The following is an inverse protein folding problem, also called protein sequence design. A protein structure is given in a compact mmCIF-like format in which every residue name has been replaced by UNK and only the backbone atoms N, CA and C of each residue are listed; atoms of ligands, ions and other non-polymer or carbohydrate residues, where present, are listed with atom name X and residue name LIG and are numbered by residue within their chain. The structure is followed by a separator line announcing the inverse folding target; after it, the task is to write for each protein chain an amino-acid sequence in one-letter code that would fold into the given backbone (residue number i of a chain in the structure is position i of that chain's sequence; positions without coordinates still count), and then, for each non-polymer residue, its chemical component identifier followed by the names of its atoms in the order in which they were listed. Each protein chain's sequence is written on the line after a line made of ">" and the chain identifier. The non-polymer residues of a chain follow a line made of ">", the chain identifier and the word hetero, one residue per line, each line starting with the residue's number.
data_IF_801745114572
#
_entry.id   IF_801745114572
#
_cell.length_a   1.000
_cell.length_b   1.000
_cell.length_c   1.000
_cell.angle_alpha   90.00
_cell.angle_beta   90.00
_cell.angle_gamma   90.00
#
_symmetry.space_group_name_H-M   'P 1'
#
loop_
_entity.id
_entity.type
_entity.pdbx_description
1 polymer ?
#
# COMPACT_ATOMS: atom_id res chain seq x y z
N UNK A 1 23.39 4.58 4.74
CA UNK A 1 22.19 4.91 5.26
C UNK A 1 21.28 3.41 4.21
N UNK A 2 20.50 2.63 4.79
CA UNK A 2 19.94 1.66 3.91
C UNK A 2 18.75 2.54 3.06
N UNK A 3 18.99 1.51 2.10
CA UNK A 3 18.30 2.52 0.23
C UNK A 3 16.81 2.28 1.05
N UNK A 4 16.01 2.82 -0.13
CA UNK A 4 15.05 3.37 0.37
C UNK A 4 13.88 2.25 -0.02
N UNK A 5 14.50 1.07 -0.99
CA UNK A 5 14.12 -0.23 -1.20
C UNK A 5 15.00 -0.66 -1.19
N UNK A 6 14.53 -2.25 -0.84
CA UNK A 6 13.32 -2.43 -0.18
C UNK A 6 13.45 -2.51 1.49
N UNK A 7 12.15 -2.51 1.56
CA UNK A 7 11.90 -1.54 3.09
C UNK A 7 12.46 -3.56 4.09
N UNK A 8 13.40 -3.07 5.27
CA UNK A 8 12.66 -4.48 6.30
C UNK A 8 11.49 -4.71 6.37
N UNK A 9 11.26 -6.13 6.55
CA UNK A 9 10.03 -6.54 7.25
C UNK A 9 9.79 -5.55 8.75
N UNK A 10 10.51 -5.78 9.89
CA UNK A 10 9.99 -4.80 10.88
C UNK A 10 9.76 -3.05 10.26
N UNK A 11 10.66 -2.71 9.74
CA UNK A 11 10.53 -1.30 9.58
C UNK A 11 8.85 -1.37 8.77
N UNK A 12 8.66 -2.33 7.55
CA UNK A 12 7.24 -2.18 7.02
C UNK A 12 6.14 -2.32 7.76
N UNK A 13 6.19 -3.16 8.87
CA UNK A 13 5.01 -3.37 9.95
C UNK A 13 5.21 -2.29 10.60
N UNK A 14 6.10 -1.47 11.01
CA UNK A 14 6.31 -0.09 12.13
C UNK A 14 5.22 1.00 11.27
N UNK A 15 5.65 0.98 9.81
CA UNK A 15 4.75 2.03 9.21
C UNK A 15 3.47 1.55 8.98
N UNK A 16 3.22 0.29 9.11
CA UNK A 16 1.41 -0.17 8.59
C UNK A 16 1.23 -0.11 10.12
N UNK A 17 1.57 0.17 10.91
CA UNK A 17 1.39 0.43 12.66
C UNK A 17 0.50 -1.90 12.60
N UNK A 18 1.34 -2.69 12.46
CA UNK A 18 0.81 -3.99 12.58
C UNK A 18 2.36 -4.54 13.63
N UNK A 19 1.76 -5.57 14.25
CA UNK A 19 2.48 -6.25 15.24
C UNK A 19 3.91 -6.61 14.89
N UNK A 20 4.91 -6.35 15.54
CA UNK A 20 6.11 -6.60 15.24
C UNK A 20 6.32 -8.74 15.32
N UNK A 21 5.65 -9.17 15.90
CA UNK A 21 5.67 -10.59 15.88
C UNK A 21 5.42 -11.41 14.47
N UNK A 22 4.53 -10.58 13.43
CA UNK A 22 5.02 -10.87 12.30
C UNK A 22 5.80 -11.22 11.73
N UNK A 23 7.00 -10.19 12.24
CA UNK A 23 8.72 -10.23 11.26
C UNK A 23 8.61 -11.73 10.72
N UNK A 24 8.19 -12.66 11.49
CA UNK A 24 8.81 -14.53 10.87
C UNK A 24 7.56 -14.84 9.99
N UNK A 25 6.83 -14.03 9.81
CA UNK A 25 5.63 -14.56 8.50
C UNK A 25 7.06 -14.70 7.11
N UNK A 26 7.00 -15.96 6.67
CA UNK A 26 7.48 -15.94 5.04
C UNK A 26 6.88 -15.10 3.97
N UNK A 27 5.51 -15.07 4.25
CA UNK A 27 4.66 -14.42 3.27
C UNK A 27 5.21 -13.25 2.69
N UNK A 28 5.66 -12.23 3.54
CA UNK A 28 6.41 -10.61 3.19
C UNK A 28 7.37 -11.16 2.54
N UNK A 29 8.54 -12.17 2.30
CA UNK A 29 9.80 -12.64 2.05
C UNK A 29 9.67 -12.98 0.64
N UNK A 30 8.37 -13.78 0.37
CA UNK A 30 8.15 -14.41 -0.87
C UNK A 30 6.82 -13.61 -1.88
N UNK A 31 6.96 -12.32 -0.90
CA UNK A 31 5.72 -11.36 -2.14
C UNK A 31 6.89 -10.12 -2.28
N UNK A 32 8.42 -10.20 -1.39
CA UNK A 32 9.18 -9.43 -1.91
C UNK A 32 9.73 -8.89 -4.03
N UNK A 33 9.96 -9.98 -4.33
CA UNK A 33 10.16 -10.22 -5.74
C UNK A 33 9.17 -9.14 -6.42
N UNK A 34 8.01 -9.41 -6.19
CA UNK A 34 6.57 -9.27 -6.93
C UNK A 34 6.45 -8.17 -6.54
N UNK A 35 6.71 -7.21 -5.43
CA UNK A 35 6.54 -6.12 -5.32
C UNK A 35 7.64 -5.42 -5.93
N UNK A 36 8.89 -5.33 -5.49
CA UNK A 36 9.47 -4.93 -6.49
C UNK A 36 9.81 -4.60 -7.89
N UNK A 37 9.08 -5.89 -8.21
CA UNK A 37 8.81 -5.82 -10.02
C UNK A 37 7.71 -4.75 -10.73
N UNK A 38 6.62 -4.76 -9.41
CA UNK A 38 5.82 -4.22 -9.21
C UNK A 38 6.07 -2.36 -9.50
N UNK A 39 6.81 -1.79 -8.78
CA UNK A 39 7.28 -0.37 -8.52
C UNK A 39 7.93 -0.63 -9.60
N UNK A 40 8.84 -0.93 -9.92
CA UNK A 40 9.65 -1.11 -11.52
C UNK A 40 8.94 -0.52 -12.75
N UNK A 41 7.90 -1.08 -12.56
CA UNK A 41 7.24 -1.06 -13.53
C UNK A 41 6.03 -0.20 -13.47
N UNK A 42 5.65 0.80 -13.14
CA UNK A 42 5.24 1.91 -12.84
C UNK A 42 5.69 3.29 -12.43
N UNK A 43 6.95 2.81 -12.06
CA UNK A 43 7.84 4.14 -11.66
C UNK A 43 8.64 4.61 -13.28
N UNK A 44 9.35 5.85 -13.44
CA UNK A 44 10.34 5.81 -14.06
C UNK A 44 11.90 5.58 -13.89
N UNK A 45 12.68 4.54 -14.81
CA UNK A 45 13.69 3.67 -14.47
C UNK A 45 14.89 4.57 -13.35
N UNK A 46 14.77 5.70 -13.63
CA UNK A 46 16.01 7.10 -13.18
C UNK A 46 15.58 6.97 -11.66
N UNK A 47 14.15 7.07 -11.19
CA UNK A 47 13.92 7.02 -9.92
C UNK A 47 13.64 5.87 -9.37
N UNK A 48 13.45 4.88 -9.80
CA UNK A 48 13.43 3.73 -9.03
C UNK A 48 15.36 2.86 -8.74
N UNK A 49 15.95 3.54 -9.62
CA UNK A 49 17.56 3.43 -9.55
C UNK A 49 17.96 4.34 -8.28
N UNK A 50 17.81 5.50 -8.01
CA UNK A 50 17.51 6.70 -7.19
C UNK A 50 17.05 5.71 -5.68
N UNK A 51 15.78 5.00 -5.92
CA UNK A 51 15.67 4.65 -4.74
C UNK A 51 16.08 3.39 -4.30
N UNK A 52 16.92 2.34 -4.96
CA UNK A 52 17.58 1.40 -4.75
C UNK A 52 19.29 1.96 -4.58
N UNK A 53 19.81 2.95 -4.19
CA UNK A 53 20.82 3.68 -3.88
C UNK A 53 20.94 4.08 -2.18
N UNK A 54 21.87 3.63 -1.61
CA UNK A 54 22.08 4.10 -0.10
C UNK A 54 22.45 5.15 0.21
N UNK A 55 22.96 5.93 -0.84
CA UNK A 55 23.57 7.52 -1.15
C UNK A 55 22.52 8.72 -0.93
N UNK A 56 21.05 7.97 -1.11
CA UNK A 56 19.50 8.67 -0.98
C UNK A 56 19.98 9.34 0.36
N UNK A 57 19.33 10.63 0.17
CA UNK A 57 18.85 11.01 2.12
C UNK A 57 17.68 10.81 2.29
N UNK A 58 17.72 10.64 3.54
CA UNK A 58 16.46 9.79 4.55
C UNK A 58 15.67 11.02 4.76
N UNK A 59 15.57 12.72 4.47
CA UNK A 59 15.15 13.51 4.26
C UNK A 59 14.95 13.84 2.99
N UNK A 60 15.17 13.07 1.56
CA UNK A 60 14.48 13.16 0.59
C UNK A 60 13.59 12.68 0.38
N UNK A 61 12.12 13.70 -0.55
CA UNK A 61 10.83 13.16 -0.62
C UNK A 61 10.47 11.58 -1.41
N UNK A 62 11.90 11.89 -2.61
CA UNK A 62 11.31 9.96 -3.36
C UNK A 62 12.04 8.89 -1.94
N UNK A 63 12.95 9.09 -1.03
CA UNK A 63 13.11 8.14 0.09
C UNK A 63 11.51 7.95 0.71
N UNK A 64 11.17 8.98 1.10
CA UNK A 64 10.03 9.06 1.52
C UNK A 64 8.95 7.76 1.01
N UNK A 65 8.19 8.70 -0.31
CA UNK A 65 7.69 8.22 -0.98
C UNK A 65 7.75 6.81 -1.55
N UNK A 66 9.20 6.34 -1.70
CA UNK A 66 9.33 4.84 -2.36
C UNK A 66 9.20 3.94 -1.27
N UNK A 67 9.76 4.39 -0.12
CA UNK A 67 9.36 3.42 1.43
C UNK A 67 8.05 3.36 1.41
N UNK A 68 7.16 4.18 1.76
CA UNK A 68 5.70 4.46 2.02
C UNK A 68 5.19 3.57 0.91
N UNK A 69 5.00 3.47 -0.63
CA UNK A 69 4.26 2.88 -1.47
C UNK A 69 4.88 1.72 -0.89
N UNK A 70 6.28 0.73 -0.80
CA UNK A 70 6.67 -0.28 -0.58
C UNK A 70 6.03 -0.82 0.26
N UNK A 71 5.15 -0.10 1.12
CA UNK A 71 4.60 -0.85 2.25
C UNK A 71 3.38 -0.90 2.23
N UNK A 72 2.26 -0.06 1.37
CA UNK A 72 1.13 -0.63 0.92
C UNK A 72 1.15 -1.01 -0.01
N UNK A 73 2.20 -2.10 -1.21
CA UNK A 73 1.93 -2.40 -1.95
C UNK A 73 2.26 -3.49 -1.57
N UNK A 74 3.09 -4.14 -0.31
CA UNK A 74 3.30 -5.38 0.63
C UNK A 74 2.15 -6.02 1.01
N UNK A 75 1.49 -4.84 1.68
CA UNK A 75 0.47 -5.11 2.61
C UNK A 75 -1.07 -5.63 1.57
N UNK A 76 -0.62 -4.81 0.37
CA UNK A 76 -2.06 -5.24 -0.85
C UNK A 76 -1.76 -6.63 -1.51
N UNK A 77 -0.51 -6.86 -1.41
CA UNK A 77 0.00 -8.19 -2.09
C UNK A 77 0.06 -9.33 -1.42
N UNK A 78 -0.25 -8.95 0.01
CA UNK A 78 0.05 -9.95 1.34
C UNK A 78 -1.35 -10.16 1.94
N UNK A 79 -2.30 -9.20 1.89
CA UNK A 79 -3.42 -9.07 2.78
C UNK A 79 -4.17 -10.41 3.04
N UNK A 80 -4.73 -11.37 1.64
CA UNK A 80 -5.22 -12.33 1.55
C UNK A 80 -4.64 -13.19 2.07
N UNK A 81 -3.53 -12.97 2.60
CA UNK A 81 -2.63 -14.67 2.78
C UNK A 81 -2.52 -14.38 4.46
N UNK A 82 -2.72 -13.39 5.06
CA UNK A 82 -2.53 -12.76 6.18
C UNK A 82 -3.75 -13.43 6.92
N UNK A 83 -3.07 -14.15 8.23
CA UNK A 83 -4.64 -14.50 9.29
C UNK A 83 -5.10 -13.23 9.74
N UNK A 84 -6.35 -12.15 9.36
CA UNK A 84 -6.85 -11.28 9.37
C UNK A 84 -7.76 -11.12 10.68
N UNK A 85 -7.67 -12.05 11.33
CA UNK A 85 -7.42 -11.97 12.82
C UNK A 85 -6.24 -10.91 13.88
N UNK A 86 -5.09 -10.88 13.02
CA UNK A 86 -4.67 -9.92 13.85
C UNK A 86 -4.99 -8.67 13.09
N UNK A 87 -5.48 -8.09 11.92
CA UNK A 87 -5.74 -6.98 11.44
C UNK A 87 -7.19 -6.78 12.24
N UNK A 88 -7.78 -7.36 13.14
CA UNK A 88 -9.20 -6.99 13.87
C UNK A 88 -8.81 -6.55 14.92
N UNK A 89 -7.77 -6.42 15.71
CA UNK A 89 -7.38 -5.89 16.84
C UNK A 89 -7.50 -4.36 16.75
N UNK A 90 -7.81 -3.79 15.58
CA UNK A 90 -7.39 -2.85 15.42
C UNK A 90 -9.12 -1.70 14.45
N UNK A 91 -10.03 -2.23 14.57
CA UNK A 91 -11.14 -1.20 14.22
C UNK A 91 -12.50 -1.86 14.94
N UNK A 92 -12.72 -1.44 16.51
CA UNK A 92 -13.81 -1.26 16.77
C UNK A 92 -14.99 -0.77 16.10
N UNK A 93 -16.05 -1.25 15.91
CA UNK A 93 -17.54 -0.52 15.16
C UNK A 93 -18.29 0.39 16.21
N UNK A 94 -18.32 -1.03 17.44
CA UNK A 94 -19.34 -0.42 18.25
C UNK A 94 -18.85 -1.03 19.61
N UNK A 95 -19.16 -0.17 21.07
CA UNK A 95 -18.79 -0.63 21.51
C UNK A 95 -20.41 -1.04 22.22
N UNK A 96 -20.66 -2.63 22.25
CA UNK A 96 -21.60 -2.86 23.02
C UNK A 96 -21.23 -4.06 24.26
N UNK A 97 -22.16 -3.51 25.09
CA UNK A 97 -21.79 -4.02 26.49
C UNK A 97 -20.80 -5.34 26.94
N UNK A 98 -21.46 -6.66 26.13
CA UNK A 98 -21.12 -8.31 25.88
C UNK A 98 -20.79 -8.86 25.02
N UNK A 99 -19.69 -8.65 24.09
CA UNK A 99 -19.65 -9.30 23.24
C UNK A 99 -18.15 -8.61 22.29
N UNK A 100 -16.55 -9.06 22.13
CA UNK A 100 -15.54 -8.59 21.34
C UNK A 100 -15.93 -9.45 20.02
N UNK A 101 -17.03 -9.61 19.19
CA UNK A 101 -16.64 -10.40 17.85
C UNK A 101 -15.45 -9.87 17.16
N UNK A 102 -14.97 -10.71 16.48
CA UNK A 102 -14.19 -10.70 15.64
C UNK A 102 -14.39 -10.85 14.71
N UNK A 103 -14.89 -10.33 13.49
CA UNK A 103 -15.40 -10.68 12.38
C UNK A 103 -14.87 -10.21 11.48
N UNK A 104 -14.54 -11.60 10.74
CA UNK A 104 -13.99 -11.98 8.96
C UNK A 104 -14.28 -10.53 8.26
N UNK A 105 -13.28 -10.39 7.44
CA UNK A 105 -13.85 -9.18 5.85
C UNK A 105 -14.49 -10.12 5.05
N UNK A 106 -15.46 -9.92 4.17
CA UNK A 106 -16.26 -10.40 3.15
C UNK A 106 -14.66 -10.27 2.32
N UNK A 107 -14.89 -11.05 1.05
CA UNK A 107 -14.24 -10.68 -0.32
C UNK A 107 -14.71 -9.51 -0.79
N UNK A 108 -15.53 -8.96 -0.91
CA UNK A 108 -15.55 -7.19 -1.30
C UNK A 108 -14.78 -6.57 -0.40
N UNK A 109 -14.52 -6.65 0.58
CA UNK A 109 -14.35 -5.44 1.74
C UNK A 109 -12.50 -5.55 1.60
N UNK A 110 -12.26 -7.14 1.18
CA UNK A 110 -10.80 -7.04 1.13
C UNK A 110 -10.51 -6.66 -0.12
N UNK A 111 -11.08 -7.20 -1.37
CA UNK A 111 -10.88 -6.01 -2.33
C UNK A 111 -11.05 -4.42 -2.28
N UNK A 112 -12.13 -3.80 -1.51
CA UNK A 112 -12.05 -2.64 -1.37
C UNK A 112 -10.89 -2.36 -0.80
N UNK A 113 -10.80 -2.97 0.50
CA UNK A 113 -9.26 -2.52 1.11
C UNK A 113 -7.92 -2.23 0.38
N UNK A 114 -7.67 -3.58 -0.62
CA UNK A 114 -6.86 -3.83 -1.17
C UNK A 114 -6.49 -2.43 -2.35
N UNK A 115 -7.87 -2.55 -3.06
CA UNK A 115 -7.65 -1.06 -3.85
C UNK A 115 -7.53 0.55 -3.34
N UNK A 116 -7.22 0.22 -1.53
CA UNK A 116 -7.17 1.53 -0.89
C UNK A 116 -5.76 1.60 -0.83
N UNK A 117 -5.16 0.75 -0.82
CA UNK A 117 -3.82 0.55 -0.57
C UNK A 117 -3.23 0.44 -1.62
N UNK A 118 -3.36 0.22 -3.24
CA UNK A 118 -2.91 0.65 -3.95
C UNK A 118 -3.18 1.87 -4.41
N UNK A 119 -4.41 2.49 -4.26
CA UNK A 119 -4.52 3.68 -4.08
C UNK A 119 -3.55 4.78 -3.94
N UNK A 120 -3.18 4.30 -2.28
CA UNK A 120 -2.15 5.25 -1.98
C UNK A 120 -0.94 5.13 -2.19
N UNK A 121 -0.32 3.70 -2.41
CA UNK A 121 0.89 3.70 -2.82
C UNK A 121 0.93 4.68 -4.32
N UNK A 122 0.28 4.40 -5.09
CA UNK A 122 0.50 5.30 -6.73
C UNK A 122 0.40 6.68 -6.31
N UNK A 123 -0.79 7.39 -5.54
CA UNK A 123 -0.84 8.60 -4.88
C UNK A 123 0.29 9.44 -4.56
N UNK A 124 1.32 8.25 -3.78
CA UNK A 124 2.43 9.35 -2.95
C UNK A 124 3.16 8.97 -3.77
N UNK A 125 3.41 8.07 -4.76
CA UNK A 125 4.28 7.49 -6.23
C UNK A 125 4.09 8.87 -7.50
N UNK A 126 2.87 9.94 -7.53
CA UNK A 126 2.13 10.11 -8.66
C UNK A 126 3.28 11.12 -9.62
N UNK A 127 4.56 11.82 -8.84
CA UNK A 127 5.57 12.30 -9.44
C UNK A 127 6.96 11.55 -9.97
N UNK A 128 6.98 10.45 -9.84
CA UNK A 128 7.67 9.56 -9.93
C UNK A 128 7.20 8.11 -10.98
N UNK A 129 5.74 8.26 -11.54
CA UNK A 129 5.02 7.18 -12.29
C UNK A 129 5.83 7.57 -13.26
N UNK A 130 5.78 6.39 -14.40
CA UNK A 130 5.77 6.29 -15.74
C UNK A 130 4.27 6.37 -16.36
N UNK A 131 4.18 6.04 -17.98
CA UNK A 131 2.84 6.36 -18.06
C UNK A 131 2.26 5.36 -17.49
N UNK A 132 2.29 3.42 -17.66
CA UNK A 132 1.85 2.95 -17.40
C UNK A 132 0.99 2.77 -15.69
N UNK A 133 1.94 3.31 -14.67
CA UNK A 133 1.46 4.13 -13.88
C UNK A 133 0.04 5.28 -13.62
N UNK A 134 0.46 6.29 -13.97
CA UNK A 134 -0.20 6.80 -14.78
C UNK A 134 -1.67 6.45 -14.75
N UNK A 135 -1.49 6.02 -16.16
CA UNK A 135 -3.01 5.14 -16.47
C UNK A 135 -3.70 4.10 -15.57
N UNK A 136 -2.36 3.21 -14.69
CA UNK A 136 -3.50 2.59 -13.25
C UNK A 136 -3.83 3.34 -12.63
N UNK A 137 -2.81 4.57 -11.98
CA UNK A 137 -3.60 5.40 -11.22
C UNK A 137 -5.33 6.13 -11.84
N UNK A 138 -5.10 6.71 -12.90
CA UNK A 138 -6.59 6.93 -13.34
C UNK A 138 -7.29 5.90 -13.53
N UNK A 139 -7.18 4.70 -13.75
CA UNK A 139 -7.96 3.46 -13.37
C UNK A 139 -9.12 3.59 -11.68
N UNK A 140 -8.06 3.43 -10.85
CA UNK A 140 -8.45 3.28 -9.56
C UNK A 140 -8.86 4.53 -8.72
N UNK A 141 -8.59 5.82 -9.63
CA UNK A 141 -8.92 7.09 -8.97
C UNK A 141 -11.09 6.77 -8.91
N UNK A 142 -11.57 6.99 -8.11
CA UNK A 142 -12.91 7.49 -8.13
C UNK A 142 -13.28 8.44 -8.72
N UNK A 143 -13.91 8.07 -10.03
CA UNK A 143 -14.50 8.92 -10.64
C UNK A 143 -15.63 9.65 -9.61
N UNK A 144 -15.84 11.04 -9.72
CA UNK A 144 -16.85 11.85 -9.40
C UNK A 144 -17.92 11.55 -10.24
N UNK A 145 -19.04 11.04 -9.94
CA UNK A 145 -19.85 11.50 -10.90
C UNK A 145 -20.13 13.07 -11.30
N UNK A 146 -19.88 13.07 -12.32
CA UNK A 146 -19.99 14.31 -13.19
C UNK A 146 -21.49 14.64 -13.13
N UNK A 147 -21.50 16.09 -12.52
CA UNK A 147 -22.99 16.67 -12.22
C UNK A 147 -23.42 17.24 -13.62
N UNK A 148 -24.51 16.13 -14.28
CA UNK A 148 -24.96 16.72 -15.59
C UNK A 148 -25.62 17.66 -15.08
N UNK A 149 -25.84 18.80 -15.52
CA UNK A 149 -26.67 19.88 -15.62
C UNK A 149 -27.48 19.74 -16.78
N UNK A 150 -28.41 19.12 -16.35
CA UNK A 150 -29.16 19.28 -17.27
C UNK A 150 -29.69 20.89 -17.22
N UNK A 151 -29.22 21.64 -18.57
CA UNK A 151 -30.12 22.76 -18.89
C UNK A 151 -31.44 22.57 -18.84
N UNK A 152 -32.07 23.46 -17.48
CA UNK A 152 -33.98 23.62 -17.83
C UNK A 152 -33.92 24.70 -18.79
N UNK A 153 -34.89 23.99 -19.85
CA UNK A 153 -35.88 24.54 -20.75
C UNK A 153 -35.60 26.32 -20.41
#
# INVERSE_FOLDING_TARGET
>A
MPAALPVTILEMLSVLNLPAEMEGNTIFKEHRGLVMETIKGLVLDNYYQSALDPSLSDDDPRYIAFRIAYCFLMLHSTCEFLNLKTLGEGIVKTVGLDQSATELLTGAEIDAFKSKLELRALTVLSAYLNDAGKERLSIIVPRQPRVIRVGVI
#
